data_IF_333877631132
#
_entry.id   IF_333877631132
#
_cell.length_a   1.000
_cell.length_b   1.000
_cell.length_c   1.000
_cell.angle_alpha   90.00
_cell.angle_beta   90.00
_cell.angle_gamma   90.00
#
_symmetry.space_group_name_H-M   'P 1'
#
loop_
_entity.id
_entity.type
_entity.pdbx_description
1 polymer ?
#
# COMPACT_ATOMS: atom_id res chain seq x y z
N UNK A 1 -17.45 6.68 19.41
CA UNK A 1 -16.27 6.04 18.87
C UNK A 1 -15.53 6.55 17.68
N UNK A 2 -15.15 7.42 17.17
CA UNK A 2 -14.69 7.71 15.88
C UNK A 2 -13.35 6.40 15.07
N UNK A 3 -14.42 5.66 14.78
CA UNK A 3 -13.76 4.84 13.30
C UNK A 3 -13.35 5.46 11.91
N UNK A 4 -12.28 6.09 12.36
CA UNK A 4 -11.51 6.82 11.36
C UNK A 4 -11.47 5.59 10.16
N UNK A 5 -11.48 5.90 8.70
CA UNK A 5 -11.36 5.17 7.83
C UNK A 5 -9.84 4.82 7.51
N UNK A 6 -9.30 3.85 7.35
CA UNK A 6 -7.69 2.65 7.53
C UNK A 6 -7.22 4.44 6.18
N UNK A 7 -6.01 4.54 6.27
CA UNK A 7 -4.91 5.04 5.20
C UNK A 7 -4.72 4.49 4.62
N UNK A 8 -4.19 4.25 3.51
CA UNK A 8 -3.68 3.46 2.33
C UNK A 8 -1.89 2.97 2.85
N UNK A 9 -1.92 1.99 2.80
CA UNK A 9 -0.28 1.50 2.80
C UNK A 9 0.42 2.06 1.57
N UNK A 10 1.23 2.18 2.14
CA UNK A 10 2.95 3.02 1.41
C UNK A 10 3.02 2.08 0.16
N UNK A 11 3.35 2.07 -1.01
CA UNK A 11 4.21 1.52 -2.14
C UNK A 11 5.27 0.99 -1.20
N UNK A 12 6.31 -0.05 -2.23
CA UNK A 12 7.70 -0.84 -2.02
C UNK A 12 8.54 0.38 -1.96
N UNK A 13 8.42 1.46 -3.32
CA UNK A 13 9.39 2.38 -3.33
C UNK A 13 9.32 3.50 -2.36
N UNK A 14 8.16 3.51 -1.83
CA UNK A 14 8.38 4.88 -0.48
C UNK A 14 8.79 4.05 1.10
N UNK A 15 8.38 2.68 1.13
CA UNK A 15 9.24 1.65 2.41
C UNK A 15 10.50 1.90 1.72
N UNK A 16 11.34 1.68 0.79
CA UNK A 16 12.82 1.76 0.40
C UNK A 16 12.89 3.03 0.24
N UNK A 17 12.50 4.16 0.20
CA UNK A 17 12.83 5.49 0.40
C UNK A 17 13.09 5.76 1.97
N UNK A 18 11.85 5.37 2.57
CA UNK A 18 12.21 5.54 4.37
C UNK A 18 13.14 4.55 4.79
N UNK A 19 13.30 4.16 4.88
CA UNK A 19 14.83 2.69 5.13
C UNK A 19 15.89 3.78 4.69
N UNK A 20 15.99 3.83 3.61
CA UNK A 20 17.45 4.19 2.94
C UNK A 20 17.57 5.56 2.99
N UNK A 21 16.54 6.47 3.37
CA UNK A 21 16.50 8.38 3.06
C UNK A 21 18.00 8.63 4.32
N UNK A 22 18.38 7.86 5.89
CA UNK A 22 19.28 8.13 6.51
C UNK A 22 20.37 7.99 5.93
N UNK A 23 20.45 6.65 5.51
CA UNK A 23 21.68 6.38 5.03
C UNK A 23 22.39 7.18 3.60
N UNK A 24 21.26 7.43 2.66
CA UNK A 24 21.86 8.27 1.55
C UNK A 24 21.86 9.45 2.10
N UNK A 25 21.03 10.38 3.32
CA UNK A 25 21.50 11.62 3.92
C UNK A 25 22.74 11.51 4.31
N UNK A 26 23.09 10.13 5.60
CA UNK A 26 24.90 10.37 5.81
C UNK A 26 25.88 10.33 4.62
N UNK A 27 25.63 9.57 3.65
CA UNK A 27 26.26 9.32 2.28
C UNK A 27 26.95 10.51 1.74
N UNK A 28 25.63 11.88 1.74
CA UNK A 28 26.08 12.96 1.41
C UNK A 28 26.39 14.09 2.22
N UNK A 29 26.38 13.71 3.26
CA UNK A 29 27.24 14.60 4.13
C UNK A 29 28.33 14.67 4.35
N UNK A 30 29.13 12.96 4.33
CA UNK A 30 30.12 12.66 4.52
C UNK A 30 30.95 13.23 2.89
N UNK A 31 30.09 13.56 1.74
CA UNK A 31 30.36 13.44 0.62
C UNK A 31 30.83 15.36 0.52
N UNK A 32 29.95 16.21 1.55
CA UNK A 32 30.32 16.99 1.10
C UNK A 32 31.16 17.72 2.46
N UNK A 33 32.15 18.68 2.09
CA UNK A 33 33.50 18.87 2.89
C UNK A 33 32.85 20.33 4.06
N UNK A 34 31.89 20.66 3.62
CA UNK A 34 31.42 21.93 3.88
C UNK A 34 30.08 21.21 4.77
N UNK A 35 30.05 21.29 6.06
CA UNK A 35 28.79 21.09 6.80
C UNK A 35 27.30 21.65 6.55
N UNK A 36 27.47 21.94 5.61
CA UNK A 36 25.97 21.74 4.53
C UNK A 36 24.84 21.24 5.33
N UNK A 37 23.65 21.98 4.86
CA UNK A 37 22.12 21.85 5.05
C UNK A 37 22.13 20.83 3.68
N UNK A 38 22.05 19.16 3.92
CA UNK A 38 21.74 18.69 2.76
C UNK A 38 20.30 18.95 2.28
N UNK A 39 19.84 19.55 1.18
CA UNK A 39 18.74 19.39 0.32
C UNK A 39 17.44 18.40 0.30
N UNK A 40 16.61 18.38 0.78
CA UNK A 40 16.08 17.17 0.57
C UNK A 40 16.09 16.78 -1.05
N UNK A 41 15.77 17.37 -2.24
CA UNK A 41 16.11 17.28 -3.16
C UNK A 41 16.64 16.01 -3.63
N UNK A 42 17.92 16.15 -3.02
CA UNK A 42 19.08 15.99 -3.50
C UNK A 42 19.04 14.25 -3.15
N UNK A 43 18.69 14.04 -1.34
CA UNK A 43 19.14 13.08 -1.31
C UNK A 43 17.22 12.03 -1.60
N UNK A 44 16.23 12.73 -2.54
CA UNK A 44 15.11 12.09 -3.05
C UNK A 44 15.92 11.77 -5.03
N UNK A 45 16.44 12.69 -4.81
CA UNK A 45 17.42 12.17 -6.59
C UNK A 45 18.22 11.29 -6.34
N UNK A 46 19.01 11.08 -5.11
CA UNK A 46 20.09 9.94 -4.73
C UNK A 46 19.26 8.69 -4.48
N UNK A 47 18.37 8.66 -3.57
CA UNK A 47 17.54 7.14 -3.53
C UNK A 47 16.73 6.89 -4.61
N UNK A 48 16.30 7.85 -6.06
CA UNK A 48 15.58 7.61 -7.05
C UNK A 48 16.51 6.85 -7.91
N UNK A 49 17.86 6.88 -7.95
CA UNK A 49 19.05 6.27 -8.19
C UNK A 49 19.09 4.95 -7.82
N UNK A 50 19.18 4.50 -6.67
CA UNK A 50 19.75 3.78 -5.91
C UNK A 50 18.53 2.12 -6.27
N UNK A 51 17.44 3.22 -6.07
CA UNK A 51 16.18 1.95 -6.37
C UNK A 51 16.53 1.70 -7.80
N UNK A 52 16.60 2.46 -8.69
CA UNK A 52 16.83 1.81 -9.99
C UNK A 52 18.25 0.65 -10.05
N UNK A 53 19.27 1.00 -9.57
CA UNK A 53 20.29 0.31 -9.16
C UNK A 53 19.76 -1.17 -8.72
N UNK A 54 19.07 -1.27 -7.82
CA UNK A 54 18.54 -2.55 -6.83
C UNK A 54 18.66 -3.93 -8.18
N UNK A 55 18.81 -4.69 -6.96
CA UNK A 55 18.94 -6.38 -8.06
C UNK A 55 17.14 -6.82 -8.03
N UNK A 56 16.72 -7.69 -8.50
CA UNK A 56 15.37 -8.15 -8.40
C UNK A 56 15.13 -8.21 -7.17
N UNK A 57 16.08 -9.06 -6.26
CA UNK A 57 16.00 -10.14 -5.35
C UNK A 57 15.66 -9.00 -4.27
N UNK A 58 16.59 -7.95 -4.44
CA UNK A 58 16.40 -6.80 -3.38
C UNK A 58 15.03 -6.14 -3.44
N UNK A 59 14.88 -5.91 -4.35
CA UNK A 59 13.35 -5.37 -4.84
C UNK A 59 12.38 -6.15 -4.62
N UNK A 60 12.39 -6.99 -4.75
CA UNK A 60 11.34 -8.26 -4.07
C UNK A 60 11.21 -8.29 -2.39
N UNK A 61 12.15 -7.95 -1.56
CA UNK A 61 11.81 -7.50 -0.19
C UNK A 61 10.79 -6.87 -0.19
N UNK A 62 11.11 -5.25 -0.43
CA UNK A 62 10.28 -4.30 0.02
C UNK A 62 8.69 -4.74 -0.96
N UNK A 63 8.89 -5.13 -2.03
CA UNK A 63 7.48 -6.01 -2.84
C UNK A 63 6.55 -6.39 -1.80
N UNK A 64 6.95 -7.67 -1.31
CA UNK A 64 7.05 -8.62 -0.25
C UNK A 64 6.33 -7.86 1.20
N UNK A 65 6.79 -7.01 1.29
CA UNK A 65 6.79 -5.82 2.41
C UNK A 65 5.41 -4.95 2.13
N UNK A 66 5.48 -4.53 0.86
CA UNK A 66 4.06 -3.71 0.42
C UNK A 66 3.27 -4.52 0.49
N UNK A 67 3.28 -5.43 -0.36
CA UNK A 67 1.80 -6.50 0.10
C UNK A 67 1.39 -6.78 1.61
N UNK A 68 2.57 -7.42 2.26
CA UNK A 68 2.09 -7.60 3.46
C UNK A 68 0.92 -6.26 3.80
N UNK A 69 1.64 -5.34 4.36
CA UNK A 69 0.84 -4.36 4.42
C UNK A 69 -0.50 -3.73 3.96
N UNK A 70 -0.42 -3.73 2.93
CA UNK A 70 -1.90 -4.37 1.60
C UNK A 70 -2.86 -4.80 2.28
N UNK A 71 -2.01 -6.51 2.36
CA UNK A 71 -3.23 -7.40 3.14
C UNK A 71 -3.78 -6.67 4.50
N UNK A 72 -3.13 -6.19 5.27
CA UNK A 72 -3.57 -5.87 6.74
C UNK A 72 -4.22 -4.55 6.33
N UNK A 73 -3.82 -3.73 5.75
CA UNK A 73 -5.08 -2.59 5.07
C UNK A 73 -6.77 -2.78 4.60
N UNK A 74 -6.34 -4.12 3.72
CA UNK A 74 -7.28 -4.72 3.20
C UNK A 74 -8.27 -5.26 4.72
N UNK A 75 -7.63 -5.80 5.32
CA UNK A 75 -8.57 -6.26 6.67
C UNK A 75 -9.25 -5.38 7.57
N UNK A 76 -8.15 -4.26 7.57
CA UNK A 76 -8.85 -3.24 8.46
C UNK A 76 -9.74 -2.79 8.01
N UNK A 77 -9.63 -2.28 6.57
CA UNK A 77 -10.62 -2.21 5.70
C UNK A 77 -12.25 -2.41 5.80
N UNK A 78 -12.11 -4.19 5.85
CA UNK A 78 -13.30 -4.95 5.97
C UNK A 78 -13.76 -4.79 6.99
N UNK A 79 -12.97 -4.46 8.16
CA UNK A 79 -13.52 -4.00 9.65
C UNK A 79 -14.28 -2.94 10.08
N UNK A 80 -13.64 -2.19 9.65
CA UNK A 80 -14.36 -0.79 9.07
C UNK A 80 -15.52 -0.66 8.50
N UNK A 81 -15.42 -1.35 7.23
CA UNK A 81 -16.72 -1.25 6.45
C UNK A 81 -17.85 -1.88 7.12
N UNK A 82 -17.77 -2.87 7.61
CA UNK A 82 -18.43 -4.29 9.01
C UNK A 82 -18.98 -3.31 9.45
N UNK A 83 -18.34 -2.35 10.45
CA UNK A 83 -18.76 -1.19 11.56
C UNK A 83 -19.68 -0.47 10.95
N UNK A 84 -19.26 0.49 9.53
CA UNK A 84 -19.58 1.39 9.13
C UNK A 84 -21.30 1.12 9.10
N UNK A 85 -21.48 -0.81 8.53
CA UNK A 85 -23.08 -1.31 8.59
C UNK A 85 -23.46 -1.24 9.31
N UNK A 86 -23.15 -1.52 10.57
CA UNK A 86 -23.92 -2.23 11.91
C UNK A 86 -24.74 -0.55 12.16
N UNK A 87 -24.37 0.47 11.80
CA UNK A 87 -24.87 1.57 12.10
C UNK A 87 -25.78 2.17 11.33
N UNK A 88 -26.54 1.68 10.39
CA UNK A 88 -26.83 2.09 9.09
C UNK A 88 -28.29 1.85 9.01
N UNK A 89 -29.17 2.81 8.97
CA UNK A 89 -31.09 3.24 8.89
C UNK A 89 -30.79 1.67 7.66
N UNK A 90 -32.22 1.26 7.82
CA UNK A 90 -32.28 0.12 6.82
C UNK A 90 -32.44 0.25 5.18
N UNK A 91 -32.85 1.64 4.82
CA UNK A 91 -32.89 2.15 3.64
C UNK A 91 -31.73 2.31 2.55
N UNK A 92 -30.33 2.19 3.35
CA UNK A 92 -29.16 2.46 3.14
C UNK A 92 -28.58 1.73 2.34
N UNK A 93 -28.76 0.44 3.18
CA UNK A 93 -27.96 -0.89 3.10
C UNK A 93 -27.69 -1.82 1.87
N UNK A 94 -28.60 -1.39 0.65
CA UNK A 94 -28.42 -2.03 -0.54
C UNK A 94 -27.16 -1.35 -1.46
N UNK A 95 -26.90 -0.56 -0.87
CA UNK A 95 -25.85 0.55 -2.07
C UNK A 95 -24.53 -0.05 -1.00
N UNK A 96 -24.87 0.09 0.55
CA UNK A 96 -23.59 -0.19 1.05
C UNK A 96 -23.04 -1.79 1.23
N UNK A 97 -23.73 -2.73 0.81
CA UNK A 97 -23.96 -4.08 0.67
C UNK A 97 -23.69 -4.29 -0.43
N UNK A 98 -23.57 -4.09 -1.89
CA UNK A 98 -22.93 -4.34 -3.20
C UNK A 98 -22.00 -3.68 -3.09
N UNK A 99 -21.00 -3.05 -2.47
CA UNK A 99 -19.65 -2.38 -2.10
C UNK A 99 -18.99 -3.08 -1.46
N UNK A 100 -19.94 -3.58 -0.44
CA UNK A 100 -19.00 -4.65 0.57
C UNK A 100 -18.97 -5.88 -0.43
N UNK A 101 -19.38 -6.32 -1.07
CA UNK A 101 -19.48 -7.88 -1.49
C UNK A 101 -18.33 -7.62 -2.49
N UNK A 102 -18.34 -6.47 -3.84
CA UNK A 102 -17.56 -6.42 -5.06
C UNK A 102 -16.61 -6.31 -4.32
N UNK A 103 -16.30 -5.74 -2.82
CA UNK A 103 -14.72 -5.78 -2.23
C UNK A 103 -14.30 -6.81 -1.77
N UNK A 104 -15.40 -8.00 -1.29
CA UNK A 104 -14.52 -9.43 -1.17
C UNK A 104 -14.88 -10.33 -2.31
N UNK A 105 -15.61 -10.17 -3.17
CA UNK A 105 -15.76 -10.40 -4.57
C UNK A 105 -14.31 -10.15 -5.35
N UNK A 106 -13.79 -9.23 -5.44
CA UNK A 106 -12.15 -8.54 -6.23
C UNK A 106 -10.85 -8.86 -5.27
N UNK A 107 -11.17 -9.42 -3.81
CA UNK A 107 -10.31 -9.85 -3.37
C UNK A 107 -9.99 -11.23 -2.37
N UNK A 108 -10.83 -11.74 -3.01
CA UNK A 108 -10.05 -13.36 -3.07
C UNK A 108 -10.09 -14.02 -4.68
N UNK A 109 -8.97 -14.36 -5.00
CA UNK A 109 -8.70 -15.19 -6.38
C UNK A 109 -9.61 -16.08 -6.45
N UNK A 110 -10.98 -15.70 -7.30
CA UNK A 110 -11.98 -16.63 -7.87
C UNK A 110 -11.18 -18.08 -8.13
N UNK A 111 -12.08 -18.96 -7.38
CA UNK A 111 -11.24 -20.33 -7.36
C UNK A 111 -11.60 -20.91 -8.90
N UNK A 112 -11.03 -21.70 -9.38
CA UNK A 112 -10.67 -21.63 -10.92
C UNK A 112 -11.83 -21.90 -11.50
N UNK A 113 -13.35 -22.52 -10.53
CA UNK A 113 -14.58 -23.47 -10.54
C UNK A 113 -15.40 -22.07 -11.37
N UNK A 114 -15.18 -20.95 -10.73
CA UNK A 114 -16.12 -19.63 -11.25
C UNK A 114 -16.01 -18.91 -12.87
N UNK A 115 -15.11 -19.84 -13.99
CA UNK A 115 -14.54 -19.42 -15.10
C UNK A 115 -15.80 -19.71 -16.12
N UNK A 116 -17.18 -20.14 -15.42
CA UNK A 116 -18.27 -21.31 -16.66
C UNK A 116 -19.45 -19.95 -16.58
N UNK A 117 -19.46 -19.47 -16.40
CA UNK A 117 -20.88 -18.38 -15.74
C UNK A 117 -21.07 -17.12 -16.73
N UNK A 118 -20.52 -17.09 -17.78
CA UNK A 118 -20.30 -16.33 -18.88
C UNK A 118 -20.09 -16.65 -20.26
N UNK A 119 -20.79 -17.61 -20.32
CA UNK A 119 -20.81 -18.25 -22.41
C UNK A 119 -21.81 -19.07 -22.10
N UNK A 120 -23.21 -18.85 -22.12
CA UNK A 120 -24.11 -19.46 -23.20
C UNK A 120 -25.15 -18.38 -22.94
N UNK A 121 -25.64 -18.01 -24.67
CA UNK A 121 -26.61 -17.53 -25.23
C UNK A 121 -27.55 -16.69 -24.82
#
# INVERSE_FOLDING_TARGET
MDRKKPKAPPSSYLIFCNYERENVKNSLLEKSDSKETIRITDIQKELSSRWKTLSQEERKIFEDQAQLLKLKYNEELLEWQKSEMTDVPGDMLAQKQRTYFYHIFSLWPLPSYFKNFTSKT
#
